data_IF_734511274161
#
_entry.id   IF_734511274161
#
_cell.length_a   1.000
_cell.length_b   1.000
_cell.length_c   1.000
_cell.angle_alpha   90.00
_cell.angle_beta   90.00
_cell.angle_gamma   90.00
#
_symmetry.space_group_name_H-M   'P 1'
#
loop_
_entity.id
_entity.type
_entity.pdbx_description
1 polymer ?
#
# COMPACT_ATOMS: atom_id res chain seq x y z
N UNK A 1 -68.35 7.82 25.51
CA UNK A 1 -68.05 8.29 24.26
C UNK A 1 -66.46 9.02 24.75
N UNK A 2 -65.41 8.58 24.47
CA UNK A 2 -64.16 8.85 24.26
C UNK A 2 -63.53 9.48 23.42
N UNK A 3 -62.88 10.38 22.91
CA UNK A 3 -62.42 11.38 21.81
C UNK A 3 -61.32 11.08 21.15
N UNK A 4 -61.09 10.53 19.50
CA UNK A 4 -59.92 9.97 18.90
C UNK A 4 -58.85 11.02 19.11
N UNK A 5 -58.28 9.99 19.68
CA UNK A 5 -56.63 11.05 19.76
C UNK A 5 -55.78 11.01 18.44
N UNK A 6 -56.08 12.15 17.67
CA UNK A 6 -55.26 12.57 16.56
C UNK A 6 -53.15 11.85 16.72
N UNK A 7 -53.33 11.46 16.25
CA UNK A 7 -52.02 10.24 16.18
C UNK A 7 -50.99 10.88 14.40
N UNK A 8 -51.92 11.24 13.88
CA UNK A 8 -51.41 11.32 12.38
C UNK A 8 -50.25 12.14 12.13
N UNK A 9 -50.23 13.58 12.81
CA UNK A 9 -49.76 14.64 12.33
C UNK A 9 -47.55 14.75 12.46
N UNK A 10 -47.68 14.17 13.81
CA UNK A 10 -45.92 14.17 14.25
C UNK A 10 -45.20 12.93 13.17
N UNK A 11 -45.68 11.95 12.66
CA UNK A 11 -44.89 11.17 11.66
C UNK A 11 -44.48 11.50 10.50
N UNK A 12 -45.48 12.34 10.26
CA UNK A 12 -45.29 13.55 8.49
C UNK A 12 -44.27 14.22 8.79
N UNK A 13 -44.37 14.87 10.13
CA UNK A 13 -43.14 16.01 9.86
C UNK A 13 -42.01 15.46 10.31
N UNK A 14 -41.79 14.15 10.98
CA UNK A 14 -40.27 13.82 11.38
C UNK A 14 -40.15 12.73 10.19
N UNK A 15 -40.90 12.24 8.94
CA UNK A 15 -40.62 12.20 7.64
C UNK A 15 -39.78 13.47 6.37
N UNK A 16 -40.85 14.55 6.53
CA UNK A 16 -40.52 15.49 6.41
C UNK A 16 -38.61 15.89 6.59
N UNK A 17 -38.59 15.85 7.90
CA UNK A 17 -37.60 16.57 8.64
C UNK A 17 -36.43 15.53 7.87
N UNK A 18 -36.35 14.67 8.04
CA UNK A 18 -35.21 13.03 7.63
C UNK A 18 -35.66 13.40 6.30
N UNK A 19 -36.33 13.72 5.11
CA UNK A 19 -35.87 13.84 3.63
C UNK A 19 -35.53 15.00 3.57
N UNK A 20 -35.86 15.94 4.03
CA UNK A 20 -35.02 17.63 4.25
C UNK A 20 -33.26 16.91 4.56
N UNK A 21 -33.42 16.91 5.43
CA UNK A 21 -31.81 16.54 5.95
C UNK A 21 -30.83 14.86 5.07
N UNK A 22 -31.98 14.39 4.41
CA UNK A 22 -31.02 13.62 3.43
C UNK A 22 -30.98 14.55 2.19
N UNK A 23 -32.13 15.37 1.55
CA UNK A 23 -31.55 16.17 0.71
C UNK A 23 -30.28 16.99 0.83
N UNK A 24 -30.34 17.64 2.15
CA UNK A 24 -29.57 18.80 2.35
C UNK A 24 -27.81 18.17 2.13
N UNK A 25 -28.09 16.89 2.92
CA UNK A 25 -26.65 16.46 2.74
C UNK A 25 -26.20 16.19 1.57
N UNK A 26 -27.14 15.29 0.78
CA UNK A 26 -27.04 15.01 -0.87
C UNK A 26 -26.67 16.03 -1.82
N UNK A 27 -26.94 17.33 -1.60
CA UNK A 27 -26.73 18.74 -2.34
C UNK A 27 -25.87 19.23 -1.61
N UNK A 28 -25.18 19.11 -0.75
CA UNK A 28 -23.50 19.72 -0.13
C UNK A 28 -22.73 18.44 -0.64
N UNK A 29 -23.00 17.14 -0.51
CA UNK A 29 -22.17 15.95 -1.81
C UNK A 29 -22.00 16.36 -2.75
N UNK A 30 -22.75 17.00 -3.98
CA UNK A 30 -22.51 17.11 -4.84
C UNK A 30 -22.15 18.58 -5.43
N UNK A 31 -22.08 19.91 -4.28
CA UNK A 31 -21.68 20.65 -4.49
C UNK A 31 -20.13 20.75 -4.36
N UNK A 32 -20.12 19.95 -3.06
CA UNK A 32 -18.67 19.73 -2.59
C UNK A 32 -18.08 18.75 -3.33
N UNK A 33 -18.42 17.94 -4.19
CA UNK A 33 -18.12 17.36 -5.40
C UNK A 33 -17.69 18.19 -6.67
N UNK A 34 -18.77 18.76 -7.14
CA UNK A 34 -18.59 19.94 -8.00
C UNK A 34 -17.04 20.74 -7.65
N UNK A 35 -17.04 21.17 -6.75
CA UNK A 35 -15.84 22.10 -6.39
C UNK A 35 -14.47 21.43 -6.34
N UNK A 36 -14.49 19.87 -6.26
CA UNK A 36 -13.42 19.43 -6.00
C UNK A 36 -12.75 18.69 -7.74
N UNK A 37 -13.71 19.56 -8.58
CA UNK A 37 -13.18 19.10 -9.87
C UNK A 37 -12.25 20.47 -10.90
N UNK A 38 -11.31 21.11 -9.75
CA UNK A 38 -10.29 21.49 -10.14
C UNK A 38 -9.59 20.68 -11.16
N UNK A 39 -9.44 20.74 -12.53
CA UNK A 39 -8.57 20.27 -13.45
C UNK A 39 -7.09 20.50 -12.57
N UNK A 40 -6.97 19.47 -11.59
CA UNK A 40 -5.41 19.57 -11.00
C UNK A 40 -4.40 19.12 -12.46
N UNK A 41 -3.44 20.04 -12.69
CA UNK A 41 -2.48 20.04 -14.00
C UNK A 41 -2.32 18.29 -13.68
N UNK A 42 -2.17 17.70 -14.94
CA UNK A 42 -1.36 16.53 -15.33
C UNK A 42 -0.27 16.19 -14.35
N UNK A 43 0.35 17.23 -14.06
CA UNK A 43 1.76 17.09 -13.65
C UNK A 43 1.64 16.83 -11.97
N UNK A 44 0.87 17.65 -11.34
CA UNK A 44 -0.24 17.74 -10.02
C UNK A 44 -0.35 16.40 -9.68
N UNK A 45 -1.11 15.84 -10.44
CA UNK A 45 -1.67 14.46 -10.24
C UNK A 45 -0.76 13.49 -10.49
N UNK A 46 0.63 13.29 -10.98
CA UNK A 46 1.72 12.36 -11.18
C UNK A 46 2.73 12.24 -9.94
N UNK A 47 2.92 13.87 -9.50
CA UNK A 47 3.26 13.88 -8.30
C UNK A 47 2.58 13.60 -6.68
N UNK A 48 1.25 13.55 -6.90
CA UNK A 48 0.63 12.82 -5.91
C UNK A 48 0.65 11.18 -5.81
N UNK A 49 0.40 10.56 -6.87
CA UNK A 49 0.84 9.52 -7.12
C UNK A 49 2.59 8.96 -6.63
N UNK A 50 2.85 9.69 -7.03
CA UNK A 50 4.67 9.05 -6.99
C UNK A 50 4.64 9.13 -5.30
N UNK A 51 4.40 10.40 -4.29
CA UNK A 51 3.76 10.15 -3.55
C UNK A 51 3.29 9.40 -2.49
N UNK A 52 2.75 9.27 -3.01
CA UNK A 52 1.51 7.89 -2.21
C UNK A 52 2.50 6.61 -2.80
N UNK A 53 2.49 6.25 -3.48
CA UNK A 53 3.57 5.11 -3.55
C UNK A 53 5.01 5.37 -3.01
N UNK A 54 5.65 6.27 -2.72
CA UNK A 54 6.99 6.38 -1.72
C UNK A 54 6.64 5.85 -0.53
N UNK A 55 5.62 6.47 0.15
CA UNK A 55 4.90 6.52 1.68
C UNK A 55 4.50 4.86 2.12
N UNK A 56 4.32 4.17 0.66
CA UNK A 56 3.78 2.76 0.63
C UNK A 56 5.20 2.02 0.87
N UNK A 57 6.38 2.04 0.01
CA UNK A 57 7.89 2.02 0.33
C UNK A 57 8.17 2.01 1.67
N UNK A 58 7.91 3.90 2.47
CA UNK A 58 8.02 3.92 3.35
C UNK A 58 7.62 2.99 4.97
N UNK A 59 6.85 2.56 4.86
CA UNK A 59 5.48 1.87 5.20
C UNK A 59 6.02 0.95 5.45
N UNK A 60 6.13 0.30 4.03
CA UNK A 60 7.07 -1.47 4.20
C UNK A 60 8.10 -1.50 5.02
N UNK A 61 9.06 -0.76 4.73
CA UNK A 61 10.53 -0.52 5.55
C UNK A 61 10.27 -0.68 6.81
N UNK A 62 9.34 0.64 7.00
CA UNK A 62 8.97 0.50 8.55
C UNK A 62 8.74 -1.28 9.53
N UNK A 63 7.24 -1.94 8.36
CA UNK A 63 6.66 -3.14 9.04
C UNK A 63 8.01 -4.25 8.97
N UNK A 64 8.67 -4.03 8.04
CA UNK A 64 10.33 -5.05 8.03
C UNK A 64 11.22 -4.95 9.09
N UNK A 65 11.04 -3.95 10.06
CA UNK A 65 11.97 -3.55 10.88
C UNK A 65 11.35 -3.81 12.10
N UNK A 66 10.01 -3.27 12.01
CA UNK A 66 9.08 -3.65 13.31
C UNK A 66 8.80 -5.18 13.37
N UNK A 67 8.78 -6.07 12.19
CA UNK A 67 8.89 -7.33 11.75
C UNK A 67 10.12 -8.00 12.48
N UNK A 68 11.53 -7.47 12.47
CA UNK A 68 12.57 -8.04 13.07
C UNK A 68 13.46 -8.24 14.84
N UNK A 69 12.52 -7.35 14.94
CA UNK A 69 12.54 -6.56 16.61
C UNK A 69 11.87 -7.28 17.73
N UNK A 70 11.32 -8.60 17.00
CA UNK A 70 9.96 -9.28 18.19
C UNK A 70 10.62 -10.53 18.05
N UNK A 71 10.08 -11.15 19.33
CA UNK A 71 10.69 -12.75 19.80
C UNK A 71 9.09 -13.31 19.28
N UNK A 72 8.15 -12.64 18.37
CA UNK A 72 7.05 -13.19 17.99
C UNK A 72 7.08 -14.54 17.65
N UNK A 73 5.94 -14.90 18.43
CA UNK A 73 5.50 -16.58 17.30
C UNK A 73 4.88 -16.13 16.61
N UNK A 74 4.75 -17.20 15.43
CA UNK A 74 4.40 -17.52 14.05
C UNK A 74 2.96 -17.14 14.02
N UNK A 75 1.77 -16.83 14.63
CA UNK A 75 0.66 -16.33 14.64
C UNK A 75 0.59 -15.22 15.13
N UNK A 76 1.75 -14.19 15.95
CA UNK A 76 2.07 -12.86 16.11
C UNK A 76 2.39 -12.24 15.14
N UNK A 77 3.04 -13.01 14.62
CA UNK A 77 3.70 -12.23 13.42
C UNK A 77 2.75 -12.30 12.31
N UNK A 78 1.75 -13.35 12.33
CA UNK A 78 1.36 -13.52 11.22
C UNK A 78 -0.21 -12.12 11.36
N UNK A 79 -0.75 -11.61 12.71
CA UNK A 79 -1.55 -11.06 12.94
C UNK A 79 -0.88 -9.48 13.05
N UNK A 80 0.21 -9.51 12.95
CA UNK A 80 0.86 -8.28 12.62
C UNK A 80 0.99 -8.02 11.56
N UNK A 81 0.90 -9.08 10.36
CA UNK A 81 1.40 -9.04 8.91
C UNK A 81 -0.38 -8.56 8.18
N UNK A 82 -1.17 -9.04 8.68
CA UNK A 82 -2.36 -8.79 8.80
C UNK A 82 -3.00 -7.83 9.01
N UNK A 83 -2.97 -6.86 10.14
CA UNK A 83 -2.91 -5.79 10.50
C UNK A 83 -2.22 -4.75 9.42
N UNK A 84 -1.08 -5.27 9.25
CA UNK A 84 -0.66 -4.18 7.59
C UNK A 84 -1.29 -4.10 6.81
N UNK A 85 -1.55 -5.27 6.33
CA UNK A 85 -2.36 -5.68 4.82
C UNK A 85 -3.55 -4.96 4.82
N UNK A 86 -4.51 -4.84 6.05
CA UNK A 86 -5.65 -4.35 6.15
C UNK A 86 -5.59 -2.35 6.14
N UNK A 87 -4.30 -2.05 6.33
CA UNK A 87 -4.22 -0.48 6.17
C UNK A 87 -3.79 -0.45 4.88
N UNK A 88 -2.99 -1.24 4.25
CA UNK A 88 -2.81 -0.68 2.83
C UNK A 88 -3.87 -1.70 1.65
N UNK A 89 -5.11 -0.78 1.62
CA UNK A 89 -6.05 -1.22 0.76
C UNK A 89 -5.58 -1.08 -0.89
N UNK A 90 -5.82 -2.62 -1.27
CA UNK A 90 -5.54 -2.89 -2.59
C UNK A 90 -6.24 -2.16 -3.40
N UNK A 91 -7.79 -2.10 -3.48
CA UNK A 91 -8.26 -1.53 -4.35
C UNK A 91 -8.16 0.35 -4.58
N UNK A 92 -7.36 1.28 -3.49
CA UNK A 92 -6.86 2.18 -4.17
C UNK A 92 -5.58 2.53 -4.83
N UNK A 93 -4.56 1.32 -5.26
CA UNK A 93 -3.87 0.99 -5.38
C UNK A 93 -3.97 0.58 -6.84
N UNK A 94 -4.82 0.01 -7.10
CA UNK A 94 -4.98 -0.69 -8.59
C UNK A 94 -5.74 0.59 -9.18
N UNK A 95 -6.12 1.64 -8.29
CA UNK A 95 -6.96 2.74 -9.42
C UNK A 95 -5.91 3.48 -9.33
N UNK A 96 -4.61 4.01 -8.78
CA UNK A 96 -3.18 4.67 -9.02
C UNK A 96 -2.92 4.13 -10.20
N UNK A 97 -2.09 2.51 -10.48
CA UNK A 97 -2.07 2.18 -11.56
C UNK A 97 -2.61 2.37 -12.63
N UNK A 98 -4.07 2.02 -12.56
CA UNK A 98 -5.24 2.84 -13.92
C UNK A 98 -4.84 4.37 -14.81
N UNK A 99 -4.25 5.34 -12.93
CA UNK A 99 -4.08 6.69 -13.31
C UNK A 99 -2.49 6.93 -13.94
N UNK A 100 -2.12 6.04 -13.54
CA UNK A 100 -0.19 6.27 -13.80
C UNK A 100 -0.44 5.43 -15.63
N UNK A 101 -0.48 4.29 -16.07
CA UNK A 101 -1.20 4.08 -17.51
C UNK A 101 -1.62 4.46 -18.40
N UNK A 102 -2.41 5.67 -17.68
CA UNK A 102 -3.12 6.87 -18.85
C UNK A 102 -2.38 8.10 -18.28
N UNK A 103 -1.18 8.24 -17.96
CA UNK A 103 -0.46 9.42 -18.40
C UNK A 103 0.67 9.28 -19.60
N UNK A 104 0.25 9.82 -20.91
CA UNK A 104 1.20 9.29 -22.00
C UNK A 104 2.11 10.82 -21.96
N UNK A 105 3.06 10.22 -21.05
CA UNK A 105 4.14 11.16 -21.37
C UNK A 105 5.95 10.47 -21.40
N UNK A 106 6.16 10.84 -23.09
CA UNK A 106 7.24 9.72 -23.93
C UNK A 106 8.27 10.02 -23.07
N UNK A 107 9.24 10.51 -22.14
CA UNK A 107 10.51 10.62 -21.85
C UNK A 107 10.94 10.20 -20.69
N UNK A 108 10.13 9.56 -20.04
CA UNK A 108 10.45 8.52 -19.08
C UNK A 108 9.57 7.01 -18.88
N UNK A 109 8.84 7.14 -19.62
CA UNK A 109 7.78 6.07 -19.58
C UNK A 109 8.17 4.47 -19.07
N UNK A 110 9.37 3.87 -19.89
CA UNK A 110 10.08 2.69 -19.02
C UNK A 110 10.50 3.19 -18.18
N UNK A 111 11.19 3.55 -17.14
CA UNK A 111 11.40 3.33 -15.95
C UNK A 111 10.67 3.81 -14.88
N UNK A 112 9.44 4.36 -15.31
CA UNK A 112 8.38 5.18 -14.36
C UNK A 112 7.52 3.81 -14.25
N UNK A 113 7.53 3.45 -15.46
CA UNK A 113 6.55 1.49 -15.53
C UNK A 113 7.76 0.75 -14.40
N UNK A 114 9.03 0.57 -14.87
CA UNK A 114 9.62 0.06 -13.88
C UNK A 114 9.74 0.23 -12.04
N UNK A 115 9.51 1.87 -12.06
CA UNK A 115 9.30 1.87 -10.56
C UNK A 115 8.24 0.87 -10.00
N UNK A 116 6.67 1.02 -10.69
CA UNK A 116 5.55 0.62 -10.53
C UNK A 116 5.59 -0.79 -10.37
N UNK A 117 6.25 -1.60 -11.01
CA UNK A 117 6.28 -2.94 -11.59
C UNK A 117 7.31 -3.42 -10.33
N UNK A 118 8.04 -2.43 -9.75
CA UNK A 118 8.79 -2.77 -8.55
C UNK A 118 8.26 -2.20 -7.07
N UNK A 119 7.27 -1.86 -6.97
CA UNK A 119 6.50 -1.48 -5.98
C UNK A 119 5.31 -2.59 -5.71
N UNK A 120 4.94 -3.20 -6.93
CA UNK A 120 3.83 -4.31 -7.02
C UNK A 120 4.87 -5.37 -6.77
N UNK A 121 6.01 -5.73 -6.72
CA UNK A 121 6.59 -6.87 -6.37
C UNK A 121 6.71 -6.91 -4.75
N UNK A 122 7.17 -5.66 -4.32
CA UNK A 122 7.54 -5.36 -3.13
C UNK A 122 6.29 -6.06 -2.29
N UNK A 123 4.93 -5.37 -2.65
CA UNK A 123 3.56 -5.63 -2.18
C UNK A 123 3.07 -7.10 -2.27
N UNK A 124 3.51 -7.72 -2.99
CA UNK A 124 3.48 -9.51 -3.45
C UNK A 124 4.56 -9.97 -2.38
N UNK A 125 5.71 -9.60 -2.05
CA UNK A 125 6.71 -10.00 -1.20
C UNK A 125 5.69 -9.73 0.48
N UNK A 126 5.09 -8.70 0.48
CA UNK A 126 4.20 -8.69 2.21
C UNK A 126 3.47 -9.84 2.14
N UNK A 127 2.28 -10.15 0.80
CA UNK A 127 1.44 -10.93 0.64
C UNK A 127 1.81 -12.36 1.52
N UNK A 128 3.06 -12.89 0.22
CA UNK A 128 4.13 -13.90 0.69
C UNK A 128 4.13 -13.97 1.96
N UNK A 129 5.02 -13.45 2.61
CA UNK A 129 5.39 -13.40 4.04
C UNK A 129 3.99 -13.40 5.07
N UNK A 130 3.02 -12.85 5.10
CA UNK A 130 1.61 -13.00 5.27
C UNK A 130 1.12 -14.46 5.47
N UNK A 131 1.03 -15.07 3.82
CA UNK A 131 1.00 -16.52 3.88
C UNK A 131 1.79 -17.55 4.43
N UNK A 132 2.76 -17.44 4.19
CA UNK A 132 3.89 -18.41 5.10
C UNK A 132 3.71 -18.31 6.65
N UNK A 133 3.54 -16.83 7.25
CA UNK A 133 3.28 -16.73 8.90
C UNK A 133 2.43 -17.45 9.02
N UNK A 134 1.07 -17.78 8.20
CA UNK A 134 -0.07 -18.21 8.35
C UNK A 134 0.13 -19.52 8.18
N UNK A 135 1.07 -20.21 6.84
CA UNK A 135 1.01 -21.68 7.17
C UNK A 135 2.11 -22.23 8.39
N UNK A 136 2.56 -21.84 8.71
CA UNK A 136 4.30 -21.93 10.08
C UNK A 136 3.60 -22.23 11.22
N UNK A 137 1.96 -21.98 11.49
CA UNK A 137 1.50 -21.64 12.76
C UNK A 137 1.90 -23.09 14.39
N UNK A 138 1.90 -23.98 13.20
CA UNK A 138 2.42 -24.92 13.53
C UNK A 138 3.88 -25.69 13.67
N UNK A 139 4.51 -25.28 12.98
CA UNK A 139 5.53 -25.79 12.42
C UNK A 139 6.91 -25.84 13.29
N UNK A 140 7.52 -26.71 13.72
CA UNK A 140 8.69 -26.75 15.02
C UNK A 140 9.73 -26.35 14.46
N UNK A 141 10.02 -26.21 13.24
CA UNK A 141 11.11 -25.59 12.50
C UNK A 141 11.01 -24.50 12.29
N UNK A 142 9.99 -23.53 12.42
CA UNK A 142 9.39 -22.53 12.20
C UNK A 142 11.04 -21.12 12.99
N UNK A 143 11.62 -21.73 14.43
CA UNK A 143 12.51 -20.77 14.67
C UNK A 143 13.61 -20.67 13.56
N UNK A 144 14.06 -21.86 13.17
CA UNK A 144 15.12 -21.89 12.28
C UNK A 144 14.48 -21.25 10.90
N UNK A 145 13.44 -21.45 10.47
CA UNK A 145 13.25 -20.87 8.50
C UNK A 145 12.76 -19.45 8.76
N UNK A 146 11.80 -18.95 9.99
CA UNK A 146 12.12 -17.55 10.50
C UNK A 146 13.57 -16.89 10.47
N UNK A 147 14.91 -17.90 10.78
CA UNK A 147 15.86 -16.72 11.35
C UNK A 147 15.93 -16.95 9.56
N UNK A 148 16.17 -17.19 8.88
CA UNK A 148 16.36 -17.49 7.57
C UNK A 148 15.87 -16.57 6.48
N UNK A 149 14.48 -16.40 6.94
CA UNK A 149 13.50 -15.09 6.40
C UNK A 149 14.04 -14.22 6.64
N UNK A 150 14.21 -13.51 7.91
CA UNK A 150 14.94 -12.27 8.65
C UNK A 150 15.82 -12.18 8.42
N UNK A 151 16.98 -13.05 7.90
CA UNK A 151 18.44 -12.66 7.30
C UNK A 151 17.97 -12.04 5.79
N UNK A 152 16.80 -12.35 4.94
CA UNK A 152 16.87 -11.62 3.36
C UNK A 152 16.40 -10.55 3.63
N UNK A 153 15.11 -10.32 4.56
CA UNK A 153 14.52 -9.36 4.84
C UNK A 153 15.35 -8.25 5.52
N UNK A 154 16.50 -8.52 6.04
CA UNK A 154 17.74 -7.32 6.41
C UNK A 154 18.07 -7.52 5.20
N UNK A 155 18.41 -7.94 4.03
CA UNK A 155 19.40 -7.36 3.07
C UNK A 155 18.18 -6.48 2.20
N UNK A 156 17.01 -6.78 1.61
CA UNK A 156 16.53 -5.66 0.84
C UNK A 156 16.25 -4.74 1.78
N UNK A 157 16.13 -4.30 3.03
CA UNK A 157 16.11 -2.84 3.71
C UNK A 157 17.09 -1.87 3.55
N UNK A 158 18.49 -2.23 3.31
CA UNK A 158 18.70 -0.59 2.60
C UNK A 158 19.13 -0.53 1.20
N UNK A 159 18.04 -1.49 0.34
CA UNK A 159 17.66 -0.86 -0.77
C UNK A 159 16.31 -0.21 -0.99
N UNK A 160 15.29 -0.16 0.17
CA UNK A 160 13.98 0.23 0.20
C UNK A 160 14.19 1.59 0.84
N UNK A 161 14.79 2.05 1.64
CA UNK A 161 15.15 3.44 2.58
C UNK A 161 16.26 3.42 3.36
N UNK A 162 16.74 4.69 3.46
CA UNK A 162 17.80 4.82 4.24
C UNK A 162 17.53 6.30 5.15
N UNK A 163 18.49 6.70 5.74
CA UNK A 163 18.43 8.24 6.67
C UNK A 163 18.91 9.38 5.67
N UNK A 164 19.67 9.22 4.44
CA UNK A 164 19.99 9.83 3.36
C UNK A 164 18.60 10.02 2.04
N UNK A 165 18.93 11.21 2.16
CA UNK A 165 17.69 11.53 0.60
C UNK A 165 18.66 11.79 -0.65
N UNK A 166 19.84 11.52 -0.28
CA UNK A 166 20.70 11.18 -1.55
C UNK A 166 21.31 9.33 -2.16
N UNK A 167 20.78 9.19 -1.38
CA UNK A 167 21.10 7.37 -1.22
C UNK A 167 19.97 6.59 -2.06
N UNK A 168 20.76 6.11 -3.09
CA UNK A 168 19.86 5.39 -4.31
C UNK A 168 19.05 3.97 -4.00
N UNK A 169 17.71 4.54 -3.03
CA UNK A 169 17.08 3.90 -2.49
C UNK A 169 15.41 3.82 -3.00
N UNK A 170 14.97 2.82 -3.00
CA UNK A 170 13.71 2.40 -3.86
C UNK A 170 12.66 3.96 -3.36
N UNK A 171 12.37 4.17 -2.23
CA UNK A 171 11.73 5.45 -1.19
C UNK A 171 12.07 6.41 -2.51
N UNK A 172 13.62 6.54 -2.24
CA UNK A 172 13.97 7.89 -2.97
C UNK A 172 14.09 8.48 -4.32
N UNK A 173 14.05 6.85 -5.46
CA UNK A 173 13.78 6.84 -6.11
C UNK A 173 11.94 6.90 -6.83
N UNK A 174 11.46 6.51 -6.04
CA UNK A 174 9.69 6.77 -6.19
C UNK A 174 9.28 8.20 -6.00
N UNK A 175 9.87 8.77 -4.63
CA UNK A 175 10.16 10.67 -4.46
C UNK A 175 10.47 11.44 -5.29
N UNK A 176 11.56 11.00 -5.90
CA UNK A 176 11.96 12.14 -7.34
C UNK A 176 12.46 11.36 -8.60
N UNK A 177 11.34 10.33 -8.65
CA UNK A 177 11.66 9.85 -10.27
C UNK A 177 12.64 10.41 -11.36
N UNK A 178 12.13 11.75 -11.13
CA UNK A 178 13.33 12.83 -12.67
C UNK A 178 14.61 12.66 -12.35
N UNK A 179 14.85 12.48 -10.80
CA UNK A 179 16.00 13.39 -10.03
C UNK A 179 17.04 11.74 -10.48
N UNK A 180 16.55 10.55 -10.14
CA UNK A 180 17.21 9.44 -9.96
C UNK A 180 16.90 8.61 -11.11
N UNK A 181 16.02 8.64 -11.86
CA UNK A 181 15.98 7.87 -13.13
C UNK A 181 17.32 8.50 -14.19
N UNK A 182 18.56 9.44 -13.78
CA UNK A 182 19.07 10.41 -14.59
C UNK A 182 20.34 9.72 -14.20
N UNK A 183 20.70 9.02 -13.03
CA UNK A 183 21.59 8.53 -12.40
C UNK A 183 22.72 7.06 -12.86
N UNK A 184 23.65 7.12 -13.57
CA UNK A 184 24.21 6.26 -14.15
C UNK A 184 23.74 4.80 -13.02
N UNK A 185 23.69 4.89 -11.65
CA UNK A 185 23.56 3.76 -10.88
C UNK A 185 22.11 3.27 -10.83
N UNK A 186 21.05 4.23 -10.91
CA UNK A 186 19.39 3.61 -10.89
C UNK A 186 19.24 2.33 -11.71
N UNK A 187 19.50 1.85 -12.65
CA UNK A 187 19.51 0.90 -13.68
C UNK A 187 19.49 -0.73 -12.76
N UNK A 188 20.89 -0.39 -12.09
CA UNK A 188 21.94 -1.64 -11.23
C UNK A 188 20.78 -1.47 -9.88
N UNK A 189 20.61 -0.45 -9.53
CA UNK A 189 19.90 -0.55 -8.06
C UNK A 189 18.43 -1.13 -8.33
N UNK A 190 17.64 -0.74 -9.20
CA UNK A 190 16.29 -1.23 -9.68
C UNK A 190 16.50 -2.83 -10.07
N UNK A 191 17.58 -3.02 -10.60
CA UNK A 191 17.69 -4.75 -10.35
C UNK A 191 18.15 -5.59 -9.19
N UNK A 192 18.61 -4.71 -8.49
CA UNK A 192 19.44 -5.10 -7.30
C UNK A 192 17.94 -5.51 -6.40
N UNK A 193 17.30 -4.37 -6.44
CA UNK A 193 15.65 -4.24 -5.60
C UNK A 193 15.57 -5.49 -6.09
N UNK A 194 14.91 -5.65 -6.96
CA UNK A 194 13.90 -6.37 -7.84
C UNK A 194 14.22 -7.90 -7.43
N UNK A 195 15.93 -8.10 -7.85
CA UNK A 195 16.29 -9.38 -7.41
C UNK A 195 15.89 -9.92 -5.89
N UNK A 196 16.35 -8.87 -5.04
CA UNK A 196 16.28 -9.31 -4.06
C UNK A 196 15.08 -9.25 -3.05
N UNK A 197 13.74 -8.58 -3.87
CA UNK A 197 12.44 -8.79 -3.45
C UNK A 197 12.22 -10.63 -4.04
N UNK A 198 13.10 -10.99 -5.21
CA UNK A 198 12.09 -12.22 -5.52
C UNK A 198 12.95 -13.35 -4.92
N UNK A 199 13.87 -12.82 -4.04
CA UNK A 199 14.48 -13.88 -3.55
C UNK A 199 14.29 -14.35 -2.40
N UNK A 200 13.80 -13.66 -1.76
CA UNK A 200 12.53 -13.73 -0.27
C UNK A 200 11.28 -14.36 -0.67
N UNK A 201 10.88 -13.87 -1.90
CA UNK A 201 9.66 -14.73 -2.30
C UNK A 201 9.88 -16.08 -2.23
N UNK A 202 10.48 -16.15 -2.92
CA UNK A 202 11.20 -17.28 -3.48
C UNK A 202 11.92 -18.75 -2.20
N UNK A 203 11.98 -17.91 -1.11
CA UNK A 203 12.58 -18.38 0.16
C UNK A 203 11.11 -18.47 0.86
N UNK A 204 10.62 -18.02 0.96
CA UNK A 204 9.29 -17.89 1.93
C UNK A 204 8.33 -19.22 1.07
N UNK A 205 8.66 -19.29 0.14
CA UNK A 205 7.27 -20.14 -0.81
C UNK A 205 8.34 -21.47 -0.87
N UNK A 206 9.58 -21.64 -1.02
CA UNK A 206 10.37 -22.82 -0.58
C UNK A 206 10.10 -23.43 1.01
N UNK A 207 10.09 -22.53 1.92
CA UNK A 207 10.27 -22.94 3.32
C UNK A 207 8.40 -23.05 3.95
N UNK A 208 7.63 -22.41 2.50
CA UNK A 208 6.13 -22.52 3.04
C UNK A 208 5.79 -23.94 2.45
N UNK A 209 6.15 -24.61 1.14
CA UNK A 209 5.53 -25.49 0.79
C UNK A 209 6.16 -27.00 1.33
N UNK A 210 6.99 -26.81 2.37
CA UNK A 210 7.65 -28.36 3.11
C UNK A 210 6.73 -28.63 4.29
N UNK A 211 5.75 -29.11 4.10
CA UNK A 211 4.79 -29.90 4.56
C UNK A 211 4.92 -31.75 4.19
#
# INVERSE_FOLDING_TARGET
MFPIVKKDVNFKWILITAIVVLLSNLIQYIIFDQTKVEKKSETQNIYDIFTTYSDRVLSTYRFLIELEDDDRTPKEAYLFSEGFLMGISSDYYTKLDLLLEKMDGKEYNYELTNIVETNKNLQRMVYVLNKYLFSQQNNSEFPENWAEVKGSLMKIRPLLASSSTEDLTLYNITSYPREFITQPQYRDTMISVNRGISEVIDQMMRLGDSE
#
